data_IF_482262151892
#
_entry.id   IF_482262151892
#
_cell.length_a   1.000
_cell.length_b   1.000
_cell.length_c   1.000
_cell.angle_alpha   90.00
_cell.angle_beta   90.00
_cell.angle_gamma   90.00
#
_symmetry.space_group_name_H-M   'P 1'
#
loop_
_entity.id
_entity.type
_entity.pdbx_description
1 polymer ?
#
# COMPACT_ATOMS: atom_id res chain seq x y z
N UNK A 1 17.78 -31.31 29.74
CA UNK A 1 17.77 -30.17 28.99
C UNK A 1 18.61 -30.18 27.78
N UNK A 2 20.26 -30.31 27.85
CA UNK A 2 20.92 -29.43 26.49
C UNK A 2 20.40 -30.91 25.86
N UNK A 3 20.06 -32.09 25.38
CA UNK A 3 19.79 -33.23 24.52
C UNK A 3 18.34 -32.79 23.85
N UNK A 4 17.23 -31.97 24.67
CA UNK A 4 16.12 -31.72 24.32
C UNK A 4 16.51 -30.26 22.91
N UNK A 5 17.07 -28.99 23.60
CA UNK A 5 17.53 -28.18 22.83
C UNK A 5 18.38 -28.29 21.34
N UNK A 6 19.74 -29.94 21.92
CA UNK A 6 20.01 -29.95 20.20
C UNK A 6 19.11 -30.38 19.44
N UNK A 7 18.06 -31.48 20.08
CA UNK A 7 17.05 -32.03 18.94
C UNK A 7 16.14 -30.98 18.31
N UNK A 8 15.90 -30.03 18.99
CA UNK A 8 14.78 -28.83 18.53
C UNK A 8 15.68 -27.95 17.61
N UNK A 9 17.01 -27.91 17.46
CA UNK A 9 17.99 -27.06 16.94
C UNK A 9 18.14 -28.39 15.60
N UNK A 10 18.54 -29.31 15.83
CA UNK A 10 18.11 -29.91 14.44
C UNK A 10 16.91 -30.09 13.71
N UNK A 11 15.97 -30.49 14.35
CA UNK A 11 14.58 -30.06 13.15
C UNK A 11 14.47 -28.66 12.59
N UNK A 12 14.83 -27.49 13.36
CA UNK A 12 15.03 -26.07 12.85
C UNK A 12 15.47 -25.90 12.04
N UNK A 13 16.63 -26.68 11.84
CA UNK A 13 18.03 -27.13 10.47
C UNK A 13 17.30 -27.69 9.51
N UNK A 14 16.76 -28.59 9.92
CA UNK A 14 16.41 -29.43 8.99
C UNK A 14 15.04 -28.57 8.01
N UNK A 15 14.38 -28.11 8.86
CA UNK A 15 13.08 -27.34 7.99
C UNK A 15 13.85 -26.04 7.43
N UNK A 16 14.91 -25.27 7.87
CA UNK A 16 15.42 -24.35 7.23
C UNK A 16 15.98 -24.78 5.83
N UNK A 17 16.62 -25.91 5.74
CA UNK A 17 17.55 -26.13 4.41
C UNK A 17 16.43 -26.69 3.57
N UNK A 18 15.06 -27.23 4.00
CA UNK A 18 14.04 -27.98 3.20
C UNK A 18 13.56 -26.65 2.71
N UNK A 19 13.17 -25.99 3.51
CA UNK A 19 12.41 -24.45 3.17
C UNK A 19 13.13 -23.77 1.63
N UNK A 20 14.65 -23.85 1.96
CA UNK A 20 15.49 -22.93 1.52
C UNK A 20 15.94 -23.86 -0.25
N UNK A 21 15.91 -25.08 -0.29
CA UNK A 21 15.88 -26.18 -1.42
C UNK A 21 14.61 -25.96 -2.32
N UNK A 22 13.65 -26.12 -1.59
CA UNK A 22 12.37 -25.45 -2.36
C UNK A 22 11.92 -24.02 -2.37
N UNK A 23 12.49 -23.08 -2.12
CA UNK A 23 12.61 -21.89 -2.57
C UNK A 23 12.50 -21.39 -3.66
N UNK A 24 12.93 -21.96 -4.92
CA UNK A 24 12.72 -21.65 -6.14
C UNK A 24 11.13 -21.69 -6.44
N UNK A 25 10.64 -22.69 -6.25
CA UNK A 25 9.31 -22.42 -6.86
C UNK A 25 8.38 -21.81 -6.08
N UNK A 26 8.21 -21.84 -5.04
CA UNK A 26 7.42 -20.61 -4.07
C UNK A 26 7.43 -19.59 -4.20
N UNK A 27 8.57 -19.24 -4.64
CA UNK A 27 8.87 -17.96 -4.61
C UNK A 27 8.26 -17.52 -6.27
N UNK A 28 8.77 -18.09 -7.35
CA UNK A 28 8.07 -17.66 -8.65
C UNK A 28 6.26 -18.02 -9.12
N UNK A 29 5.98 -18.82 -7.57
CA UNK A 29 4.43 -18.41 -8.12
C UNK A 29 3.94 -17.57 -7.17
N UNK A 30 4.71 -17.21 -6.13
CA UNK A 30 4.28 -15.64 -5.38
C UNK A 30 4.50 -14.51 -6.00
N UNK A 31 5.59 -14.36 -6.76
CA UNK A 31 6.04 -13.31 -7.55
C UNK A 31 4.64 -13.21 -8.51
N UNK A 32 4.36 -14.57 -9.40
CA UNK A 32 3.77 -14.39 -10.13
C UNK A 32 1.92 -13.58 -9.69
N UNK A 33 1.30 -14.51 -8.53
CA UNK A 33 0.42 -13.90 -8.14
C UNK A 33 0.90 -12.65 -7.61
N UNK A 34 1.52 -12.13 -7.48
CA UNK A 34 1.79 -10.52 -6.70
C UNK A 34 1.98 -9.40 -7.97
N UNK A 35 2.57 -9.53 -9.10
CA UNK A 35 2.13 -8.82 -10.19
C UNK A 35 0.72 -9.08 -11.33
N UNK A 36 0.89 -10.51 -11.02
CA UNK A 36 -0.90 -10.02 -11.35
C UNK A 36 -2.02 -9.07 -10.54
N UNK A 37 -2.18 -9.18 -9.50
CA UNK A 37 -2.65 -8.30 -8.11
C UNK A 37 -1.81 -6.70 -8.66
N UNK A 38 -0.75 -6.06 -8.86
CA UNK A 38 -0.58 -4.99 -9.12
C UNK A 38 -1.05 -4.74 -10.10
N UNK A 39 -0.75 -5.85 -11.43
CA UNK A 39 -0.98 -5.41 -12.82
C UNK A 39 -2.73 -4.97 -12.31
N UNK A 40 -3.38 -5.73 -12.63
CA UNK A 40 -5.27 -5.52 -12.11
C UNK A 40 -5.78 -4.62 -11.28
N UNK A 41 -4.93 -4.07 -9.96
CA UNK A 41 -5.08 -2.98 -9.67
C UNK A 41 -4.61 -1.63 -10.25
N UNK A 42 -3.47 -1.71 -11.21
CA UNK A 42 -3.56 -0.58 -11.87
C UNK A 42 -4.50 -0.38 -13.10
N UNK A 43 -4.66 -1.33 -13.37
CA UNK A 43 -5.68 -1.48 -14.80
C UNK A 43 -6.96 -1.16 -14.45
N UNK A 44 -7.56 -1.18 -13.04
CA UNK A 44 -9.04 -0.90 -12.14
C UNK A 44 -8.78 0.66 -12.29
N UNK A 45 -7.69 1.17 -11.42
CA UNK A 45 -7.42 2.44 -11.23
C UNK A 45 -7.15 3.41 -12.78
N UNK A 46 -6.40 3.01 -13.79
CA UNK A 46 -6.85 3.62 -15.35
C UNK A 46 -7.88 3.52 -15.56
N UNK A 47 -8.32 2.57 -15.25
CA UNK A 47 -10.29 2.64 -15.89
C UNK A 47 -11.26 3.59 -14.96
N UNK A 48 -11.09 3.49 -13.34
CA UNK A 48 -11.60 5.05 -13.04
C UNK A 48 -11.25 6.02 -13.17
N UNK A 49 -9.66 6.68 -13.32
CA UNK A 49 -9.20 7.36 -13.30
C UNK A 49 -9.59 8.32 -14.63
N UNK A 50 -9.65 7.56 -15.84
CA UNK A 50 -10.79 8.65 -16.69
C UNK A 50 -12.03 8.40 -16.84
N UNK A 51 -12.74 8.38 -15.79
CA UNK A 51 -14.13 8.55 -14.99
C UNK A 51 -14.56 9.31 -14.36
N UNK A 52 -13.18 9.78 -13.70
CA UNK A 52 -13.12 11.02 -12.74
C UNK A 52 -11.94 11.93 -12.61
N UNK A 53 -11.99 13.11 -11.28
CA UNK A 53 -10.99 13.69 -11.59
C UNK A 53 -9.96 12.77 -10.01
N UNK A 54 -8.98 13.79 -9.76
CA UNK A 54 -8.02 13.19 -8.73
C UNK A 54 -8.83 13.13 -6.94
N UNK A 55 -9.86 13.92 -6.67
CA UNK A 55 -10.32 13.88 -5.93
C UNK A 55 -11.64 12.74 -5.71
N UNK A 56 -12.18 12.55 -6.84
CA UNK A 56 -12.72 11.15 -6.89
C UNK A 56 -11.62 9.97 -6.64
N UNK A 57 -11.16 10.06 -7.16
CA UNK A 57 -9.60 9.01 -7.20
C UNK A 57 -9.32 8.81 -5.63
N UNK A 58 -9.02 9.72 -4.50
CA UNK A 58 -8.58 9.89 -3.56
C UNK A 58 -9.96 9.66 -2.53
N UNK A 59 -11.34 9.77 -3.01
CA UNK A 59 -12.43 9.13 -2.17
C UNK A 59 -12.46 7.88 -2.69
N UNK A 60 -11.90 7.17 -3.53
CA UNK A 60 -12.45 5.73 -4.36
C UNK A 60 -11.15 5.01 -3.55
N UNK A 61 -10.08 5.48 -3.53
CA UNK A 61 -8.98 4.60 -2.93
C UNK A 61 -9.50 4.87 -1.26
N UNK A 62 -9.69 5.66 -0.71
CA UNK A 62 -10.11 5.68 0.62
C UNK A 62 -11.09 4.20 0.93
N UNK A 63 -12.36 4.23 0.10
CA UNK A 63 -13.22 3.19 0.72
C UNK A 63 -12.40 2.05 0.01
N UNK A 64 -11.65 2.05 -0.96
CA UNK A 64 -11.36 0.30 -1.25
C UNK A 64 -10.46 0.15 -0.14
N UNK A 65 -9.27 0.37 0.33
CA UNK A 65 -8.75 0.84 1.71
C UNK A 65 -9.50 0.09 2.87
N UNK A 66 -10.36 1.23 3.68
CA UNK A 66 -11.42 0.73 4.39
C UNK A 66 -11.96 -0.58 4.08
N UNK A 67 -12.50 -0.41 3.31
CA UNK A 67 -13.59 -2.01 3.25
C UNK A 67 -12.77 -3.14 2.89
N UNK A 68 -11.19 -3.05 2.74
CA UNK A 68 -10.79 -4.32 2.05
C UNK A 68 -10.49 -5.37 3.49
N UNK A 69 -10.73 -6.48 3.43
CA UNK A 69 -10.80 -7.41 4.41
C UNK A 69 -9.44 -8.60 4.00
N UNK A 70 -8.53 -7.77 3.52
CA UNK A 70 -7.24 -9.27 3.42
C UNK A 70 -6.12 -8.56 4.36
N UNK A 71 -4.84 -9.19 4.22
CA UNK A 71 -3.93 -8.86 4.59
C UNK A 71 -3.49 -7.19 4.98
N UNK A 72 -2.85 -6.73 5.43
CA UNK A 72 -2.55 -5.23 5.64
C UNK A 72 -1.83 -5.11 4.58
N UNK A 73 -0.55 -5.78 4.73
CA UNK A 73 0.00 -6.01 3.15
C UNK A 73 -0.71 -5.61 1.46
N UNK A 74 -1.47 -6.93 1.37
CA UNK A 74 -2.35 -6.72 0.41
C UNK A 74 -3.07 -5.29 0.20
N UNK A 75 -3.62 -4.88 1.01
CA UNK A 75 -4.87 -4.04 1.30
C UNK A 75 -4.21 -2.51 0.63
N UNK A 76 -2.58 -2.65 1.63
CA UNK A 76 -2.03 -1.11 1.07
C UNK A 76 -1.22 -1.20 -0.23
N UNK A 77 -0.47 -2.62 -0.46
CA UNK A 77 -0.13 -2.50 -2.05
C UNK A 77 -1.16 -2.18 -2.96
N UNK A 78 -2.67 -3.09 -2.99
CA UNK A 78 -3.25 -2.76 -3.87
C UNK A 78 -3.87 -1.49 -3.94
N UNK A 79 -4.31 -0.93 -2.67
CA UNK A 79 -4.62 0.61 -2.52
C UNK A 79 -3.78 1.59 -2.96
N UNK A 80 -2.54 1.33 -3.22
CA UNK A 80 -1.47 2.50 -3.62
C UNK A 80 -1.14 2.05 -4.77
N UNK A 81 -1.44 0.98 -5.37
CA UNK A 81 -1.35 0.96 -7.05
C UNK A 81 -2.56 1.35 -7.42
N UNK A 82 -3.43 1.12 -6.98
CA UNK A 82 -4.90 1.10 -7.24
C UNK A 82 -4.88 3.52 -7.86
N UNK A 83 -4.64 3.69 -6.84
CA UNK A 83 -4.70 5.63 -6.47
C UNK A 83 -3.92 5.98 -7.25
N UNK A 84 -2.45 5.47 -7.22
CA UNK A 84 -1.17 6.23 -8.08
C UNK A 84 -1.76 6.08 -10.05
N UNK A 85 -2.06 4.97 -9.88
CA UNK A 85 -3.00 4.91 -11.58
C UNK A 85 -4.12 5.50 -11.88
N UNK A 86 -4.71 5.83 -10.89
CA UNK A 86 -6.31 6.74 -10.89
C UNK A 86 -5.72 7.89 -11.09
N UNK A 87 -4.88 8.48 -10.17
CA UNK A 87 -4.53 9.99 -10.36
C UNK A 87 -3.72 10.04 -11.60
N UNK A 88 -3.29 9.85 -12.08
CA UNK A 88 -2.09 9.75 -13.17
C UNK A 88 -3.10 9.72 -14.71
N UNK A 89 -4.42 9.36 -14.56
CA UNK A 89 -5.69 9.06 -15.44
C UNK A 89 -6.25 9.99 -15.19
N UNK A 90 -6.37 10.65 -14.10
CA UNK A 90 -7.64 11.53 -14.06
C UNK A 90 -8.19 12.65 -14.65
N UNK A 91 -8.95 13.47 -14.13
CA UNK A 91 -9.34 14.77 -14.67
C UNK A 91 -8.29 15.63 -13.81
N UNK A 92 -7.34 16.57 -13.96
CA UNK A 92 -7.01 17.19 -12.38
C UNK A 92 -8.18 18.17 -11.82
N UNK A 93 -7.88 18.39 -10.16
CA UNK A 93 -9.03 18.47 -9.73
C UNK A 93 -7.96 19.62 -8.80
N UNK A 94 -8.77 21.10 -9.10
CA UNK A 94 -8.22 22.52 -9.19
C UNK A 94 -7.93 22.87 -7.39
N UNK A 95 -6.94 22.77 -6.89
CA UNK A 95 -6.63 23.14 -5.35
C UNK A 95 -6.45 21.97 -4.29
N UNK A 96 -6.75 20.79 -5.15
CA UNK A 96 -6.56 19.55 -3.99
C UNK A 96 -5.27 19.28 -3.31
N UNK A 97 -4.12 19.77 -3.78
CA UNK A 97 -2.94 19.63 -3.19
C UNK A 97 -2.62 21.33 -1.96
N UNK A 98 -3.41 22.11 -2.41
CA UNK A 98 -3.08 23.42 -1.60
C UNK A 98 -3.27 23.53 -0.38
N UNK A 99 -3.66 22.41 0.57
CA UNK A 99 -4.01 22.46 2.19
C UNK A 99 -2.82 21.00 2.21
N UNK A 100 -1.85 20.16 1.35
CA UNK A 100 -1.55 18.98 1.59
C UNK A 100 -0.39 19.45 1.79
N UNK A 101 0.66 19.40 3.08
CA UNK A 101 2.03 19.88 3.32
C UNK A 101 3.28 18.67 2.05
N UNK A 102 4.04 19.02 2.21
CA UNK A 102 4.90 18.75 1.42
C UNK A 102 5.54 17.31 1.92
N UNK A 103 5.87 16.41 0.87
CA UNK A 103 6.66 15.11 0.94
C UNK A 103 7.72 14.73 1.36
N UNK A 104 8.20 14.62 2.60
CA UNK A 104 9.54 14.11 3.29
C UNK A 104 9.43 12.83 2.64
N UNK A 105 10.71 12.57 2.51
CA UNK A 105 11.10 10.86 2.50
C UNK A 105 10.70 9.85 3.67
N UNK A 106 11.88 11.24 4.73
CA UNK A 106 11.62 10.54 5.63
C UNK A 106 10.70 11.20 6.37
N UNK A 107 9.43 10.44 6.88
CA UNK A 107 8.47 11.32 7.59
C UNK A 107 9.01 11.81 8.77
N UNK A 108 8.82 13.45 8.87
CA UNK A 108 8.67 14.05 9.93
C UNK A 108 7.86 13.77 11.28
N UNK A 109 7.68 14.18 11.92
CA UNK A 109 6.95 14.37 13.18
C UNK A 109 5.85 14.79 12.82
N UNK A 110 5.46 16.36 11.99
CA UNK A 110 4.35 17.06 11.52
C UNK A 110 3.82 16.55 10.28
N UNK A 111 4.77 15.38 9.57
CA UNK A 111 4.10 14.42 8.65
C UNK A 111 3.37 13.53 9.13
N UNK A 112 3.51 13.02 10.38
CA UNK A 112 3.15 12.05 10.83
C UNK A 112 1.49 13.03 12.17
N UNK A 113 1.86 13.64 12.38
CA UNK A 113 1.12 14.44 13.10
C UNK A 113 -0.46 14.85 12.43
N UNK A 114 0.30 15.40 10.93
CA UNK A 114 -1.09 15.45 9.90
C UNK A 114 -1.79 14.56 9.54
N UNK A 115 -0.77 13.38 9.13
CA UNK A 115 -1.92 11.84 8.31
C UNK A 115 -2.77 11.74 9.65
N UNK A 116 -2.43 11.36 10.62
CA UNK A 116 -2.75 11.48 11.81
C UNK A 116 -4.38 12.09 12.21
N UNK A 117 -4.34 13.26 12.25
CA UNK A 117 -5.30 14.57 12.30
C UNK A 117 -6.33 14.18 11.23
N UNK A 118 -5.70 14.06 9.55
CA UNK A 118 -6.36 14.19 8.26
C UNK A 118 -7.38 12.40 8.28
N UNK A 119 -6.70 11.40 8.74
CA UNK A 119 -7.26 9.83 8.73
C UNK A 119 -8.91 10.12 10.09
N UNK A 120 -8.23 10.79 10.92
CA UNK A 120 -9.35 10.93 12.82
C UNK A 120 -10.34 12.03 11.86
N UNK A 121 -10.45 13.15 11.20
CA UNK A 121 -11.29 13.97 10.55
C UNK A 121 -12.12 13.00 9.54
N UNK A 122 -11.43 12.62 8.47
CA UNK A 122 -12.50 11.39 7.36
C UNK A 122 -12.75 10.49 8.57
N UNK A 123 -12.82 10.06 9.37
CA UNK A 123 -13.15 8.73 10.63
C UNK A 123 -12.97 7.56 9.76
N UNK A 124 -11.49 7.25 9.70
CA UNK A 124 -11.29 5.91 8.71
C UNK A 124 -10.20 5.68 10.05
N UNK A 125 -9.84 4.07 9.59
CA UNK A 125 -9.11 3.25 9.97
C UNK A 125 -7.54 3.66 10.14
N UNK A 126 -6.96 4.11 10.93
CA UNK A 126 -5.10 4.02 10.84
C UNK A 126 -4.44 3.46 9.89
N UNK A 127 -4.67 2.43 9.62
CA UNK A 127 -3.60 1.68 8.99
C UNK A 127 -3.60 1.88 7.30
N UNK A 128 -4.52 1.63 6.57
CA UNK A 128 -4.83 2.01 5.05
C UNK A 128 -5.28 3.26 4.72
N UNK A 129 -5.47 4.73 5.76
CA UNK A 129 -5.69 5.63 5.79
C UNK A 129 -4.06 6.55 5.55
N UNK A 130 -3.58 6.04 6.37
CA UNK A 130 -2.40 6.55 6.24
C UNK A 130 -1.06 6.63 5.09
N UNK A 131 -1.57 5.12 5.03
CA UNK A 131 -0.79 5.05 3.81
C UNK A 131 -0.86 5.99 2.36
N UNK A 132 -2.20 6.03 2.29
CA UNK A 132 -3.23 7.09 1.36
C UNK A 132 -2.96 7.94 1.59
N UNK A 133 -2.77 8.89 2.69
CA UNK A 133 -2.49 10.42 2.84
C UNK A 133 -0.75 10.50 2.54
N UNK A 134 -0.09 9.47 2.69
CA UNK A 134 1.20 10.03 2.62
C UNK A 134 1.76 9.75 0.88
N UNK A 135 0.81 9.01 0.25
CA UNK A 135 1.13 8.86 -1.05
C UNK A 135 0.20 10.10 -1.82
N UNK A 136 -0.59 10.68 -1.13
CA UNK A 136 -1.04 12.24 -1.69
C UNK A 136 0.03 13.19 -1.97
N UNK A 137 0.69 13.23 -0.82
CA UNK A 137 1.77 14.20 -0.50
C UNK A 137 2.50 13.50 -1.42
N UNK A 138 3.14 12.44 -1.77
CA UNK A 138 4.02 12.41 -3.02
C UNK A 138 3.13 12.69 -4.08
N UNK A 139 2.35 12.58 -4.74
CA UNK A 139 1.65 12.89 -6.05
C UNK A 139 1.57 14.19 -5.75
N UNK A 140 0.77 14.93 -4.75
CA UNK A 140 0.91 16.30 -4.82
C UNK A 140 2.42 16.86 -5.43
N UNK A 141 3.28 16.68 -4.48
CA UNK A 141 4.68 16.81 -5.05
C UNK A 141 5.51 16.78 -6.03
N UNK A 142 4.91 16.36 -6.91
CA UNK A 142 5.18 15.67 -8.70
C UNK A 142 4.73 16.52 -9.11
N UNK A 143 3.38 17.20 -8.87
CA UNK A 143 2.82 17.90 -10.00
C UNK A 143 3.16 19.60 -10.20
N UNK A 144 4.36 19.20 -10.14
CA UNK A 144 5.03 21.09 -10.01
C UNK A 144 5.42 20.99 -11.82
#
# INVERSE_FOLDING_TARGET
MRRFWLGLLLVIIVGVFYSWLSAPEWLAGWNEEHQQMVEQQREAGIAAGRQTDQQGCVSEVLQRVESCKESEYRCTVSGGTFFKACWENSQPSPGICNTIPPYHEAATEDDKAWVKDRCTELGLRASGCRLIMRQQQQLCGTEQ
#
